data_IF_666806675675
#
_entry.id   IF_666806675675
#
_cell.length_a   1.000
_cell.length_b   1.000
_cell.length_c   1.000
_cell.angle_alpha   90.00
_cell.angle_beta   90.00
_cell.angle_gamma   90.00
#
_symmetry.space_group_name_H-M   'P 1'
#
loop_
_entity.id
_entity.type
_entity.pdbx_description
1 polymer ?
#
# COMPACT_ATOMS: atom_id res chain seq x y z
N UNK A 1 -22.83 25.00 -9.67
CA UNK A 1 -21.50 25.37 -8.94
C UNK A 1 -20.50 24.24 -8.78
N UNK A 2 -19.70 23.29 -8.94
CA UNK A 2 -18.70 22.38 -8.21
C UNK A 2 -17.74 23.25 -7.39
N UNK A 3 -17.63 23.04 -5.92
CA UNK A 3 -16.40 23.96 -5.33
C UNK A 3 -15.79 22.71 -5.40
N UNK A 4 -14.26 22.85 -5.98
CA UNK A 4 -13.55 22.17 -5.92
C UNK A 4 -12.38 22.80 -4.66
N UNK A 5 -12.90 21.76 -3.56
CA UNK A 5 -12.21 21.87 -2.39
C UNK A 5 -10.64 21.56 -2.20
N UNK A 6 -9.55 22.66 -2.68
CA UNK A 6 -8.14 22.70 -2.35
C UNK A 6 -8.04 21.63 -1.31
N UNK A 7 -6.92 20.74 -1.86
CA UNK A 7 -6.18 19.78 -0.86
C UNK A 7 -4.72 20.38 -0.69
N UNK A 8 -4.64 20.21 0.60
CA UNK A 8 -3.07 20.51 1.25
C UNK A 8 -1.94 19.10 0.74
N UNK A 9 -1.39 19.00 -0.53
CA UNK A 9 -0.33 18.48 -0.80
C UNK A 9 0.96 18.44 -0.07
N UNK A 10 1.40 19.94 0.06
CA UNK A 10 2.33 20.63 0.71
C UNK A 10 2.13 20.03 1.91
N UNK A 11 1.22 19.93 2.90
CA UNK A 11 1.18 19.09 4.36
C UNK A 11 1.89 18.02 4.67
N UNK A 12 2.31 17.22 3.58
CA UNK A 12 2.46 15.68 4.07
C UNK A 12 3.93 15.67 3.02
N UNK A 13 4.93 14.77 3.35
CA UNK A 13 6.18 14.71 3.11
C UNK A 13 5.93 13.75 2.13
N UNK A 14 7.37 13.95 0.92
CA UNK A 14 6.85 12.64 0.02
C UNK A 14 6.87 11.98 0.20
N UNK A 15 7.69 11.12 1.45
CA UNK A 15 7.50 9.53 2.04
C UNK A 15 6.47 9.44 2.42
N UNK A 16 5.23 10.35 2.86
CA UNK A 16 4.52 9.66 3.38
C UNK A 16 3.73 9.85 1.92
N UNK A 17 3.59 10.39 0.94
CA UNK A 17 2.87 9.86 0.22
C UNK A 17 3.09 9.28 -0.81
N UNK A 18 4.25 8.33 -1.09
CA UNK A 18 5.04 7.60 -1.51
C UNK A 18 4.10 6.29 -1.13
N UNK A 19 4.29 6.29 0.47
CA UNK A 19 3.90 5.40 0.83
C UNK A 19 2.20 5.20 0.78
N UNK A 20 1.30 6.11 0.86
CA UNK A 20 -0.03 6.32 0.65
C UNK A 20 0.09 5.59 -1.09
N UNK A 21 0.40 5.61 -2.26
CA UNK A 21 0.48 5.97 -2.96
C UNK A 21 0.74 3.89 -3.40
N UNK A 22 1.82 3.61 -2.61
CA UNK A 22 2.01 2.23 -2.44
C UNK A 22 0.95 1.34 -1.89
N UNK A 23 0.23 1.96 -0.62
CA UNK A 23 -1.11 1.65 -0.09
C UNK A 23 -2.22 1.42 -1.16
N UNK A 24 -1.95 2.41 -1.84
CA UNK A 24 -3.43 2.23 -3.00
C UNK A 24 -3.46 2.09 -4.07
N UNK A 25 -1.72 1.09 -4.48
CA UNK A 25 -1.81 -0.01 -5.15
C UNK A 25 -2.02 -1.58 -4.92
N UNK A 26 -1.89 -1.57 -3.14
CA UNK A 26 -2.52 -2.87 -2.68
C UNK A 26 -3.96 -2.80 -2.59
N UNK A 27 -4.46 -2.12 -1.84
CA UNK A 27 -5.76 -1.77 -1.15
C UNK A 27 -6.72 -1.01 -1.48
N UNK A 28 -6.31 -0.05 -2.39
CA UNK A 28 -6.66 1.05 -3.03
C UNK A 28 -7.26 0.69 -4.27
N UNK A 29 -8.79 1.89 -4.25
CA UNK A 29 -9.31 2.07 -5.40
C UNK A 29 -9.97 3.36 -5.81
N UNK A 30 -10.20 3.53 -6.82
CA UNK A 30 -10.81 4.87 -7.27
C UNK A 30 -11.36 4.77 -8.53
N UNK A 31 -13.14 5.13 -8.32
CA UNK A 31 -14.06 5.02 -9.40
C UNK A 31 -14.99 6.62 -9.33
N UNK A 32 -15.78 6.72 -10.67
CA UNK A 32 -16.52 8.35 -10.38
C UNK A 32 -17.77 7.42 -10.11
N UNK A 33 -18.50 7.57 -9.09
CA UNK A 33 -19.97 7.45 -8.94
C UNK A 33 -20.75 8.70 -9.50
N UNK A 34 -22.22 8.99 -10.56
CA UNK A 34 -22.81 10.08 -10.41
C UNK A 34 -22.26 11.10 -10.16
N UNK A 35 -21.11 11.26 -11.38
CA UNK A 35 -19.98 12.23 -10.89
C UNK A 35 -19.54 12.91 -10.11
N UNK A 36 -19.68 12.42 -9.08
CA UNK A 36 -19.15 12.13 -7.44
C UNK A 36 -17.33 11.16 -7.46
N UNK A 37 -16.17 11.80 -7.37
CA UNK A 37 -14.99 11.13 -7.85
C UNK A 37 -14.74 10.87 -6.49
N UNK A 38 -14.31 9.24 -6.21
CA UNK A 38 -13.73 8.56 -4.77
C UNK A 38 -12.81 7.44 -4.57
N UNK A 39 -12.04 7.71 -3.67
CA UNK A 39 -11.09 6.87 -3.57
C UNK A 39 -10.90 6.31 -2.40
N UNK A 40 -11.00 4.88 -2.45
CA UNK A 40 -11.57 4.06 -1.09
C UNK A 40 -10.09 3.42 -1.20
N UNK A 41 -9.35 2.78 0.65
CA UNK A 41 -8.99 1.91 1.14
C UNK A 41 -9.56 1.08 1.50
N UNK A 42 -9.75 -0.60 1.45
CA UNK A 42 -10.05 -1.70 2.29
C UNK A 42 -9.46 -2.26 3.21
N UNK A 43 -8.95 -2.30 4.38
CA UNK A 43 -7.95 -2.78 5.10
C UNK A 43 -8.70 -3.26 6.35
N UNK A 44 -8.47 -4.54 7.13
CA UNK A 44 -8.63 -5.33 7.98
C UNK A 44 -8.65 -4.65 9.16
N UNK A 45 -9.95 -4.57 10.18
CA UNK A 45 -10.11 -3.67 11.26
C UNK A 45 -9.69 -3.89 12.35
N UNK A 46 -8.98 -4.99 12.20
CA UNK A 46 -8.40 -6.34 13.23
C UNK A 46 -7.07 -6.52 13.35
N UNK A 47 -6.52 -6.03 12.10
CA UNK A 47 -4.88 -6.59 11.52
C UNK A 47 -3.91 -5.09 11.62
N UNK A 48 -5.11 -4.14 10.81
CA UNK A 48 -4.56 -2.82 10.00
C UNK A 48 -4.87 -1.38 10.81
N UNK A 49 -4.57 -1.85 12.23
CA UNK A 49 -5.08 -0.42 12.82
C UNK A 49 -4.41 0.48 12.79
N UNK A 50 -2.72 -0.10 13.14
CA UNK A 50 -1.96 1.27 12.63
C UNK A 50 -2.23 1.82 11.26
N UNK A 51 -2.14 1.04 10.39
CA UNK A 51 -2.43 1.24 8.99
C UNK A 51 -3.54 2.56 8.39
N UNK A 52 -4.67 1.80 9.24
CA UNK A 52 -5.87 2.75 9.29
C UNK A 52 -5.22 3.85 9.51
N UNK A 53 -5.44 4.17 10.87
CA UNK A 53 -4.80 5.62 11.77
C UNK A 53 -3.43 5.72 10.68
N UNK A 54 -3.29 5.72 10.62
CA UNK A 54 -2.08 6.60 9.26
C UNK A 54 -2.64 6.94 8.35
N UNK A 55 -3.28 6.24 7.47
CA UNK A 55 -4.07 6.53 6.16
C UNK A 55 -5.23 8.02 7.06
N UNK A 56 -6.10 7.89 7.86
CA UNK A 56 -6.47 8.33 8.65
C UNK A 56 -5.69 10.20 8.49
N UNK A 57 -4.51 10.07 9.79
CA UNK A 57 -3.72 11.51 9.79
C UNK A 57 -3.16 11.50 8.63
N UNK A 58 -2.50 11.13 7.12
CA UNK A 58 -2.42 11.44 5.93
C UNK A 58 -3.48 12.67 5.57
N UNK A 59 -4.98 11.69 5.53
CA UNK A 59 -5.76 12.80 4.51
C UNK A 59 -6.73 13.79 5.46
N UNK A 60 -6.43 13.63 6.94
CA UNK A 60 -6.66 14.79 7.79
C UNK A 60 -5.53 16.01 7.36
N UNK A 61 -4.46 15.62 7.67
CA UNK A 61 -2.83 16.67 7.08
C UNK A 61 -3.36 17.50 5.65
N UNK A 62 -3.76 16.57 4.42
CA UNK A 62 -3.90 17.40 3.29
C UNK A 62 -5.69 17.76 3.28
N UNK A 63 -6.10 18.26 4.66
CA UNK A 63 -7.43 18.62 4.44
C UNK A 63 -8.38 17.68 3.37
N UNK A 64 -8.19 16.61 3.67
CA UNK A 64 -9.18 15.84 2.43
C UNK A 64 -10.50 14.58 3.32
N UNK A 65 -11.48 15.31 3.48
CA UNK A 65 -13.15 15.04 3.81
C UNK A 65 -12.73 12.98 3.33
N UNK A 66 -12.99 12.56 4.53
CA UNK A 66 -13.17 11.44 4.34
C UNK A 66 -14.10 10.76 5.29
N UNK A 67 -15.02 9.53 5.22
CA UNK A 67 -15.93 8.48 5.80
C UNK A 67 -15.40 7.31 6.33
N UNK A 68 -15.21 6.51 6.91
CA UNK A 68 -15.17 4.99 7.33
C UNK A 68 -16.52 4.71 7.54
N UNK A 69 -16.28 3.58 7.22
CA UNK A 69 -17.37 2.29 7.24
C UNK A 69 -16.91 0.94 7.61
N UNK A 70 -17.33 -0.48 8.25
CA UNK A 70 -16.73 -1.57 8.07
C UNK A 70 -18.13 -1.99 6.95
N UNK A 71 -17.61 -3.01 6.07
CA UNK A 71 -18.11 -3.44 4.99
C UNK A 71 -18.01 -4.68 4.59
N UNK A 72 -18.36 -6.26 5.02
CA UNK A 72 -18.04 -7.44 4.01
C UNK A 72 -16.74 -7.71 5.23
N UNK A 73 -16.68 -7.67 6.77
CA UNK A 73 -14.99 -7.39 7.39
C UNK A 73 -13.95 -6.66 6.98
N UNK A 74 -13.99 -6.12 6.48
CA UNK A 74 -13.15 -4.67 5.81
C UNK A 74 -13.71 -3.17 6.36
N UNK A 75 -12.86 -2.39 6.95
CA UNK A 75 -12.49 -0.95 7.15
C UNK A 75 -12.44 -0.27 5.68
N UNK A 76 -13.71 0.16 5.27
CA UNK A 76 -13.54 1.47 3.73
C UNK A 76 -13.43 2.47 4.30
N UNK A 77 -12.23 3.43 3.77
CA UNK A 77 -11.86 4.61 4.48
C UNK A 77 -12.16 5.27 2.82
N UNK A 78 -13.16 5.54 3.11
CA UNK A 78 -13.73 6.69 0.96
C UNK A 78 -13.61 7.93 1.36
N UNK A 79 -12.39 8.56 0.72
CA UNK A 79 -12.30 9.95 0.37
C UNK A 79 -13.57 10.49 -0.61
N UNK A 80 -13.98 11.57 -0.57
CA UNK A 80 -14.83 12.18 -2.00
C UNK A 80 -13.98 13.59 -1.94
N UNK A 81 -13.62 13.34 -3.25
CA UNK A 81 -12.46 14.97 -3.57
C UNK A 81 -11.80 14.47 -4.89
N UNK A 82 -12.07 15.24 -5.55
CA UNK A 82 -11.70 15.36 -7.40
C UNK A 82 -10.13 15.58 -6.97
N UNK A 83 -9.72 16.71 -6.41
CA UNK A 83 -8.17 16.75 -6.29
C UNK A 83 -7.35 15.38 -5.99
N UNK A 84 -7.75 14.44 -4.85
CA UNK A 84 -7.60 13.14 -4.11
C UNK A 84 -7.44 12.18 -4.72
N UNK A 85 -8.84 12.20 -6.03
CA UNK A 85 -8.93 11.43 -6.87
C UNK A 85 -7.74 11.32 -7.87
N UNK A 86 -7.33 12.98 -8.61
CA UNK A 86 -6.40 12.98 -9.65
C UNK A 86 -5.01 12.76 -9.05
N UNK A 87 -4.71 13.21 -7.86
CA UNK A 87 -3.41 12.75 -7.18
C UNK A 87 -2.86 11.12 -7.11
N UNK A 88 -3.91 10.64 -6.67
CA UNK A 88 -3.61 8.65 -7.19
C UNK A 88 -3.71 8.47 -8.38
N UNK A 89 -2.62 7.64 -8.31
CA UNK A 89 -2.39 6.92 -10.11
C UNK A 89 -3.42 6.29 -10.59
N UNK A 90 -3.61 5.96 -11.75
CA UNK A 90 -4.38 5.04 -11.95
C UNK A 90 -3.22 3.41 -11.92
N UNK A 91 -3.83 2.22 -11.86
CA UNK A 91 -3.55 1.15 -11.36
C UNK A 91 -2.86 0.42 -12.54
N UNK A 92 -3.07 0.86 -13.45
CA UNK A 92 -2.23 0.63 -14.96
C UNK A 92 -1.41 1.45 -15.65
N UNK A 93 -1.05 2.36 -15.02
CA UNK A 93 -0.17 3.09 -14.93
C UNK A 93 0.97 3.00 -14.02
N UNK A 94 2.43 2.70 -14.29
CA UNK A 94 3.76 3.05 -13.86
C UNK A 94 3.69 4.08 -12.64
N UNK A 95 4.08 4.10 -11.69
CA UNK A 95 4.42 5.31 -10.68
C UNK A 95 5.90 4.86 -10.69
N UNK A 96 6.22 6.31 -10.50
CA UNK A 96 7.99 6.32 -10.58
C UNK A 96 7.93 7.45 -9.07
N UNK A 97 8.12 6.34 -7.45
CA UNK A 97 7.65 6.83 -6.41
C UNK A 97 9.37 7.44 -6.12
N UNK A 98 9.61 8.75 -5.68
CA UNK A 98 10.52 9.63 -5.33
C UNK A 98 11.08 8.91 -4.08
N UNK A 99 10.90 8.09 -3.16
CA UNK A 99 11.31 7.29 -2.14
C UNK A 99 10.98 5.64 -2.50
N UNK A 100 11.64 4.56 -2.97
CA UNK A 100 11.12 3.21 -2.98
C UNK A 100 11.29 2.63 -2.15
N UNK A 101 11.86 3.00 -0.43
CA UNK A 101 11.22 2.13 0.71
C UNK A 101 9.97 2.48 1.01
N UNK A 102 9.85 4.02 1.06
CA UNK A 102 8.56 4.49 1.77
C UNK A 102 7.35 3.82 0.63
N UNK A 103 7.54 3.47 -1.07
CA UNK A 103 6.18 3.08 -1.32
C UNK A 103 5.86 1.60 -1.23
N UNK A 104 7.39 0.58 -1.28
CA UNK A 104 7.13 -0.71 -0.99
C UNK A 104 6.76 -0.79 0.33
N UNK A 105 6.87 -0.17 1.39
CA UNK A 105 6.13 -0.36 2.70
C UNK A 105 4.78 0.10 3.08
N UNK A 106 4.17 1.16 2.07
CA UNK A 106 2.70 1.53 2.27
C UNK A 106 2.14 0.05 1.03
N UNK A 107 3.07 -0.89 0.19
CA UNK A 107 2.25 -1.83 -0.73
C UNK A 107 2.63 -3.21 0.73
N UNK A 108 3.94 -3.46 0.84
CA UNK A 108 3.46 -4.65 1.78
C UNK A 108 2.14 -4.70 2.96
N UNK A 109 2.50 -3.28 3.12
CA UNK A 109 0.95 -3.36 4.68
C UNK A 109 -0.07 -3.18 3.98
N UNK A 110 -0.68 -3.06 2.77
CA UNK A 110 -1.90 -4.04 1.94
C UNK A 110 -1.67 -5.02 2.17
N UNK A 111 -0.58 -5.53 0.98
CA UNK A 111 -0.73 -6.46 -0.09
C UNK A 111 0.22 -7.86 0.84
N UNK A 112 0.76 -7.54 1.71
CA UNK A 112 1.84 -8.13 2.19
C UNK A 112 1.61 -8.76 3.45
N UNK A 113 2.37 -9.69 3.38
CA UNK A 113 2.44 -11.13 4.45
C UNK A 113 3.80 -10.82 5.33
N UNK A 114 4.16 -11.35 6.18
CA UNK A 114 5.35 -11.94 7.11
C UNK A 114 4.98 -12.84 7.52
N UNK A 115 5.87 -14.07 7.29
CA UNK A 115 6.29 -15.52 8.10
C UNK A 115 8.00 -15.61 8.49
N UNK A 116 7.86 -15.70 9.24
CA UNK A 116 9.24 -15.97 10.08
C UNK A 116 10.08 -15.23 9.62
N UNK A 117 11.45 -15.62 8.91
CA UNK A 117 12.32 -15.03 7.99
C UNK A 117 11.66 -14.35 6.30
N UNK A 118 10.21 -14.58 6.10
CA UNK A 118 10.27 -14.23 5.09
C UNK A 118 8.97 -12.95 4.76
N UNK A 119 9.08 -12.00 3.68
CA UNK A 119 8.30 -11.50 3.01
C UNK A 119 7.57 -11.95 1.85
N UNK A 120 6.55 -11.61 1.81
CA UNK A 120 5.93 -11.85 -0.19
C UNK A 120 4.56 -11.34 0.30
N UNK A 121 4.32 -11.43 -0.70
CA UNK A 121 3.32 -10.48 -1.46
C UNK A 121 3.08 -10.86 -2.81
N UNK A 122 1.60 -10.77 -2.95
CA UNK A 122 0.68 -10.96 -3.49
C UNK A 122 -0.26 -10.28 -4.89
N UNK A 123 0.02 -9.94 -6.44
CA UNK A 123 -0.28 -9.37 -6.94
C UNK A 123 -1.08 -9.69 -8.59
N UNK A 124 -2.18 -9.05 -8.54
CA UNK A 124 -3.37 -10.17 -10.02
C UNK A 124 -3.24 -8.80 -11.33
N UNK A 125 -3.66 -7.50 -10.50
CA UNK A 125 -3.75 -6.47 -11.43
C UNK A 125 -2.74 -5.53 -11.77
N UNK A 126 -1.60 -5.64 -11.15
CA UNK A 126 -0.22 -4.56 -11.48
C UNK A 126 0.56 -4.78 -11.90
N UNK A 127 0.72 -6.32 -12.74
CA UNK A 127 1.89 -7.03 -13.44
C UNK A 127 3.29 -5.71 -13.25
N UNK A 128 3.61 -4.76 -13.16
CA UNK A 128 4.84 -3.90 -13.33
C UNK A 128 5.54 -3.99 -11.60
N UNK A 129 4.56 -4.09 -10.65
CA UNK A 129 5.17 -3.83 -9.28
C UNK A 129 5.75 -4.82 -8.94
N UNK A 130 5.48 -6.21 -9.05
CA UNK A 130 6.32 -7.31 -8.43
C UNK A 130 7.81 -7.34 -9.00
N UNK A 131 8.05 -7.22 -10.47
CA UNK A 131 9.30 -7.15 -10.85
C UNK A 131 10.01 -5.88 -10.64
N UNK A 132 9.66 -4.61 -10.19
CA UNK A 132 9.86 -3.43 -9.79
C UNK A 132 10.30 -3.23 -8.16
N UNK A 133 9.65 -4.05 -7.24
CA UNK A 133 9.67 -4.96 -6.01
C UNK A 133 10.94 -5.52 -5.98
N UNK A 134 11.34 -6.70 -6.51
CA UNK A 134 12.40 -7.80 -7.04
C UNK A 134 13.63 -7.14 -7.73
N UNK A 135 13.29 -6.18 -8.56
CA UNK A 135 14.96 -5.33 -9.10
C UNK A 135 15.07 -4.79 -7.68
N UNK A 136 14.72 -3.63 -7.25
CA UNK A 136 14.73 -2.91 -5.76
C UNK A 136 15.30 -4.00 -4.12
N UNK A 137 14.86 -5.00 -3.76
CA UNK A 137 15.16 -6.03 -3.32
C UNK A 137 16.49 -6.44 -3.36
N UNK A 138 17.09 -6.72 -5.24
CA UNK A 138 18.24 -7.09 -5.55
C UNK A 138 19.38 -6.28 -4.89
N UNK A 139 18.76 -4.94 -5.50
CA UNK A 139 19.74 -4.21 -5.25
C UNK A 139 19.99 -3.77 -4.08
N UNK A 140 19.33 -4.04 -2.78
CA UNK A 140 19.50 -4.07 -1.49
C UNK A 140 20.00 -5.20 -0.91
N UNK A 141 21.04 -6.34 -1.86
CA UNK A 141 21.50 -7.39 -2.01
C UNK A 141 20.40 -8.57 -0.79
N UNK A 142 19.14 -8.03 -1.17
CA UNK A 142 18.19 -9.43 -0.58
C UNK A 142 18.29 -10.45 -2.25
N UNK A 143 18.24 -11.44 -1.95
CA UNK A 143 17.97 -12.43 -2.30
C UNK A 143 16.53 -12.85 -2.45
N UNK A 144 15.86 -12.71 -3.41
CA UNK A 144 14.41 -12.98 -3.52
C UNK A 144 13.93 -14.68 -3.91
N UNK A 145 13.38 -15.72 -3.05
CA UNK A 145 13.26 -16.51 -3.46
C UNK A 145 12.31 -17.42 -4.42
N UNK A 146 11.23 -16.82 -4.64
CA UNK A 146 10.54 -17.81 -6.18
C UNK A 146 9.76 -16.27 -6.57
N UNK A 147 9.72 -16.70 -7.93
CA UNK A 147 8.27 -16.05 -8.67
C UNK A 147 7.71 -17.90 -8.53
N UNK A 148 6.67 -17.44 -8.33
CA UNK A 148 5.42 -18.79 -8.36
C UNK A 148 4.05 -17.94 -9.15
N UNK A 149 3.96 -18.18 -10.02
CA UNK A 149 2.39 -17.95 -10.76
C UNK A 149 1.43 -18.88 -10.22
N UNK A 150 0.67 -18.63 -8.93
CA UNK A 150 -0.73 -19.37 -8.85
C UNK A 150 -1.51 -18.80 -8.47
N UNK A 151 -2.57 -19.42 -9.17
CA UNK A 151 -3.80 -18.89 -9.70
C UNK A 151 -4.19 -17.68 -10.38
N UNK A 152 -3.45 -17.36 -11.52
CA UNK A 152 -2.88 -15.80 -11.75
C UNK A 152 -2.48 -14.91 -10.61
N UNK A 153 -1.76 -14.85 -9.88
CA UNK A 153 -1.27 -14.48 -9.15
C UNK A 153 0.16 -14.24 -9.00
N UNK A 154 0.76 -13.43 -9.20
CA UNK A 154 1.82 -13.36 -8.76
C UNK A 154 2.50 -13.30 -7.30
N UNK A 155 3.25 -14.55 -6.86
CA UNK A 155 3.67 -14.41 -5.49
C UNK A 155 5.07 -14.46 -5.87
N UNK A 156 5.71 -13.57 -4.66
CA UNK A 156 6.98 -13.08 -4.53
C UNK A 156 7.61 -13.28 -3.14
N UNK A 157 8.34 -14.07 -2.88
CA UNK A 157 8.71 -14.79 -1.57
C UNK A 157 10.21 -14.17 -1.41
N UNK A 158 10.97 -13.43 -0.40
CA UNK A 158 12.28 -12.98 -0.06
C UNK A 158 12.55 -13.68 1.36
N UNK A 159 13.27 -14.98 1.44
CA UNK A 159 14.18 -15.18 2.72
C UNK A 159 15.46 -14.58 2.97
N UNK A 160 15.35 -13.76 4.44
CA UNK A 160 16.43 -13.38 4.65
C UNK A 160 17.60 -14.42 5.88
N UNK A 161 18.65 -14.61 5.79
CA UNK A 161 19.37 -15.26 5.90
C UNK A 161 19.70 -15.07 7.22
N UNK A 162 19.91 -14.30 8.01
CA UNK A 162 19.73 -13.49 9.62
C UNK A 162 18.50 -12.67 9.62
N UNK A 163 17.97 -12.83 10.49
CA UNK A 163 17.29 -11.88 11.60
C UNK A 163 17.39 -11.14 11.75
N UNK A 164 18.90 -10.75 11.84
CA UNK A 164 19.28 -8.73 12.26
C UNK A 164 19.30 -8.19 11.23
N UNK A 165 19.52 -8.59 9.69
CA UNK A 165 19.04 -8.10 8.25
C UNK A 165 17.25 -7.78 7.78
N UNK A 166 16.52 -9.18 8.53
CA UNK A 166 15.04 -8.69 8.16
C UNK A 166 14.75 -7.39 9.16
N UNK A 167 15.08 -6.99 10.38
CA UNK A 167 15.07 -6.23 11.27
C UNK A 167 15.38 -5.25 10.62
N UNK A 168 16.58 -4.55 10.11
CA UNK A 168 16.89 -3.70 9.57
C UNK A 168 16.39 -3.37 8.19
N UNK A 169 16.16 -3.71 7.16
CA UNK A 169 15.59 -3.43 6.42
C UNK A 169 13.65 -3.06 6.36
N UNK A 170 13.14 -4.05 7.55
CA UNK A 170 11.63 -3.98 8.10
C UNK A 170 11.64 -2.37 8.64
N UNK A 171 12.33 -2.08 9.76
CA UNK A 171 12.77 -0.79 10.26
C UNK A 171 12.91 0.00 9.71
N UNK A 172 14.05 0.26 8.75
CA UNK A 172 14.28 1.17 7.33
C UNK A 172 12.89 1.56 6.38
N UNK A 173 12.29 0.47 6.49
CA UNK A 173 10.92 0.64 5.71
C UNK A 173 9.37 1.41 5.83
N UNK A 174 9.99 1.35 7.57
CA UNK A 174 8.78 1.78 8.37
C UNK A 174 7.73 0.78 8.14
N UNK A 175 7.77 -0.59 8.19
CA UNK A 175 6.49 -1.61 7.52
C UNK A 175 5.81 -1.85 9.02
N UNK A 176 4.77 -2.06 8.59
CA UNK A 176 3.84 -1.98 10.12
C UNK A 176 4.55 -3.55 10.44
N UNK A 177 4.54 -4.59 11.16
CA UNK A 177 4.35 -5.82 10.80
C UNK A 177 3.05 -6.28 12.08
N UNK A 178 2.02 -6.62 11.27
CA UNK A 178 1.47 -7.49 11.15
C UNK A 178 1.92 -8.96 11.75
N UNK A 179 2.02 -9.80 12.41
CA UNK A 179 1.85 -10.97 12.63
C UNK A 179 0.78 -11.88 12.12
N UNK A 180 0.71 -12.24 10.69
CA UNK A 180 -0.59 -13.07 10.61
C UNK A 180 0.02 -14.67 10.43
N UNK A 181 0.00 -15.55 11.27
CA UNK A 181 -0.49 -16.95 10.56
C UNK A 181 -1.26 -17.34 10.31
N UNK A 182 -1.27 -16.53 9.09
CA UNK A 182 -2.25 -17.75 7.49
C UNK A 182 -1.86 -19.20 7.39
N UNK A 183 -2.75 -19.61 7.76
CA UNK A 183 -2.78 -21.31 7.10
C UNK A 183 -3.97 -20.28 6.02
N UNK A 184 -3.59 -20.87 5.13
CA UNK A 184 -4.48 -21.15 4.04
C UNK A 184 -5.55 -22.79 4.09
N UNK A 185 -6.53 -22.17 3.83
CA UNK A 185 -7.55 -22.76 4.30
C UNK A 185 -8.63 -22.44 2.93
#
# INVERSE_FOLDING_TARGET
>A
MIYIKKINVNAITKIELDWLIGLFYADGSKYIDKRTYRTVFYLNPKKDMEVIDKVKNILTKMNVRFHTRISKGAMEIKATCKNFFLLMPMKQIKYFPSNADAFIAGFLDGDGYVSGNTIGFSQTIVKWIGPYIFKYLKQKGIKPWRNAIYRNCYYYRTSFKKVKEKTNIVKSMSVTTTSTNHACG
#
